data_IF_138847650435
#
_entry.id   IF_138847650435
#
_cell.length_a   1.000
_cell.length_b   1.000
_cell.length_c   1.000
_cell.angle_alpha   90.00
_cell.angle_beta   90.00
_cell.angle_gamma   90.00
#
_symmetry.space_group_name_H-M   'P 1'
#
loop_
_entity.id
_entity.type
_entity.pdbx_description
1 polymer ?
#
# COMPACT_ATOMS: atom_id res chain seq x y z
N UNK A 1 -0.27 3.14 8.70
CA UNK A 1 -1.29 2.34 8.28
C UNK A 1 -1.05 1.09 8.02
N UNK A 2 0.26 0.42 8.18
CA UNK A 2 0.36 -1.41 7.96
C UNK A 2 -0.27 -1.82 9.66
N UNK A 3 -0.16 -0.73 10.58
CA UNK A 3 -0.40 -1.34 12.13
C UNK A 3 -1.68 -1.17 12.42
N UNK A 4 -2.52 -0.07 11.54
CA UNK A 4 -3.47 -0.54 11.49
C UNK A 4 -4.63 -1.45 11.24
N UNK A 5 -3.93 -2.23 10.10
CA UNK A 5 -4.33 -3.21 9.06
C UNK A 5 -4.20 -4.21 9.85
N UNK A 6 -3.13 -4.49 10.99
CA UNK A 6 -2.71 -5.81 11.48
C UNK A 6 -3.52 -5.58 12.57
N UNK A 7 -3.95 -4.40 13.20
CA UNK A 7 -4.76 -4.43 14.53
C UNK A 7 -5.83 -4.67 13.99
N UNK A 8 -6.77 -4.42 12.87
CA UNK A 8 -8.21 -5.07 12.34
C UNK A 8 -8.17 -6.01 12.19
N UNK A 9 -7.36 -6.86 11.95
CA UNK A 9 -7.28 -8.09 12.09
C UNK A 9 -6.82 -9.16 12.66
N UNK A 10 -6.95 -8.47 13.97
CA UNK A 10 -6.47 -9.48 14.87
C UNK A 10 -5.48 -9.69 14.92
N UNK A 11 -4.25 -8.87 14.79
CA UNK A 11 -2.80 -8.68 15.41
C UNK A 11 -2.13 -9.06 14.18
N UNK A 12 -2.17 -10.18 13.55
CA UNK A 12 -1.73 -11.30 12.11
C UNK A 12 -2.02 -11.84 10.90
N UNK A 13 -1.43 -10.98 10.09
CA UNK A 13 -1.90 -11.92 8.61
C UNK A 13 -1.01 -12.50 7.63
N UNK A 14 -0.91 -12.68 6.60
CA UNK A 14 -0.29 -12.98 5.81
C UNK A 14 0.38 -12.15 4.99
N UNK A 15 1.63 -11.77 4.68
CA UNK A 15 2.35 -10.43 4.08
C UNK A 15 1.66 -10.12 2.87
N UNK A 16 1.49 -11.40 2.11
CA UNK A 16 0.74 -11.06 0.90
C UNK A 16 -0.71 -10.27 0.61
N UNK A 17 -1.81 -10.39 2.08
CA UNK A 17 -2.73 -10.39 2.23
C UNK A 17 -2.50 -8.32 2.44
N UNK A 18 -1.40 -8.42 3.57
CA UNK A 18 -1.01 -6.85 3.68
C UNK A 18 -0.92 -6.20 3.19
N UNK A 19 0.31 -6.71 1.53
CA UNK A 19 0.66 -5.87 0.76
C UNK A 19 -0.09 -5.22 -0.18
N UNK A 20 -0.87 -6.57 -0.60
CA UNK A 20 -2.84 -6.21 -1.56
C UNK A 20 -3.05 -4.68 -0.45
N UNK A 21 -3.75 -5.07 0.28
CA UNK A 21 -4.45 -4.00 1.30
C UNK A 21 -3.57 -2.85 1.06
N UNK A 22 -2.54 -2.88 1.80
CA UNK A 22 -1.51 -1.60 1.12
C UNK A 22 -1.56 -0.94 0.18
N UNK A 23 -1.35 -1.49 -0.92
CA UNK A 23 -1.75 -1.04 -2.37
C UNK A 23 -3.47 -0.50 -2.38
N UNK A 24 -3.48 -1.39 -2.89
CA UNK A 24 -5.61 -1.28 -3.14
C UNK A 24 -5.83 0.27 -1.89
N UNK A 25 -5.36 0.44 -1.10
CA UNK A 25 -5.83 2.01 -0.13
C UNK A 25 -5.17 2.57 -0.48
N UNK A 26 -3.71 2.65 -1.18
CA UNK A 26 -3.32 3.86 -0.99
C UNK A 26 -3.81 4.20 -2.27
N UNK A 27 -3.63 3.38 -3.37
CA UNK A 27 -4.00 3.79 -4.84
C UNK A 27 -5.40 4.61 -4.45
N UNK A 28 -6.51 3.92 -3.97
CA UNK A 28 -7.51 4.52 -3.94
C UNK A 28 -7.58 5.82 -2.63
N UNK A 29 -6.40 6.27 -2.09
CA UNK A 29 -6.16 7.12 -1.64
C UNK A 29 -5.67 8.33 -2.92
N UNK A 30 -5.04 7.68 -3.50
CA UNK A 30 -4.35 8.34 -5.27
C UNK A 30 -5.26 9.06 -5.76
N UNK A 31 -6.88 8.01 -6.19
CA UNK A 31 -7.95 8.40 -7.20
C UNK A 31 -8.59 9.55 -6.32
N UNK A 32 -8.94 9.38 -5.10
CA UNK A 32 -9.56 10.35 -4.52
C UNK A 32 -9.33 11.81 -4.18
N UNK A 33 -7.98 11.82 -4.07
CA UNK A 33 -7.05 13.21 -3.37
C UNK A 33 -6.34 13.23 -4.03
N UNK A 34 -5.55 12.95 -5.38
CA UNK A 34 -4.05 13.38 -6.17
C UNK A 34 -2.94 13.26 -5.38
N UNK A 35 -3.72 12.29 -3.88
CA UNK A 35 -2.10 12.10 -3.12
C UNK A 35 -1.98 10.35 -2.71
N UNK A 36 -0.95 9.74 -2.49
CA UNK A 36 -0.95 8.59 -1.76
C UNK A 36 -1.22 9.03 -0.37
N UNK A 37 -1.12 7.48 0.31
CA UNK A 37 -1.34 7.96 2.11
C UNK A 37 0.48 7.81 2.74
N UNK A 38 1.19 6.20 1.92
CA UNK A 38 2.24 6.09 2.19
C UNK A 38 3.62 6.74 1.26
N UNK A 39 3.30 7.29 0.50
CA UNK A 39 4.43 7.76 -0.68
C UNK A 39 5.22 6.98 -1.24
N UNK A 40 4.91 5.56 -0.96
CA UNK A 40 5.68 4.55 -1.42
C UNK A 40 5.78 4.45 -3.44
N UNK A 41 6.19 3.83 -3.76
CA UNK A 41 6.55 3.58 -5.11
C UNK A 41 5.64 2.40 -5.30
N UNK A 42 5.18 2.39 -6.57
CA UNK A 42 4.10 1.20 -6.90
C UNK A 42 4.90 0.53 -7.78
N UNK A 43 4.77 -0.84 -7.99
CA UNK A 43 5.42 -1.97 -8.76
C UNK A 43 4.38 -3.10 -8.82
N UNK A 44 4.46 -3.34 -10.30
CA UNK A 44 3.74 -4.67 -10.66
C UNK A 44 5.15 -5.89 -10.62
N UNK A 45 4.33 -6.65 -9.72
CA UNK A 45 5.21 -8.17 -9.38
C UNK A 45 4.37 -9.31 -9.91
N UNK A 46 4.86 -10.67 -10.22
CA UNK A 46 4.38 -11.86 -10.44
C UNK A 46 2.92 -12.37 -9.68
N UNK A 47 2.49 -11.67 -8.63
CA UNK A 47 1.69 -11.36 -7.94
C UNK A 47 0.86 -10.67 -7.80
N UNK A 48 0.56 -9.66 -8.55
CA UNK A 48 -0.26 -8.45 -8.73
C UNK A 48 0.71 -7.32 -7.86
N UNK A 49 0.05 -6.49 -8.26
CA UNK A 49 0.62 -4.62 -7.67
C UNK A 49 0.94 -4.45 -6.09
N UNK A 50 2.15 -4.06 -5.49
CA UNK A 50 2.49 -4.18 -3.96
C UNK A 50 3.66 -2.61 -4.35
N UNK A 51 3.62 -2.27 -2.18
CA UNK A 51 4.19 -1.18 -2.67
C UNK A 51 5.54 -1.25 -2.14
N UNK A 52 6.81 -1.03 -3.00
CA UNK A 52 7.76 -1.59 -3.19
C UNK A 52 8.76 -1.38 -1.78
N UNK A 53 8.81 -0.20 -1.18
CA UNK A 53 9.62 0.23 0.01
C UNK A 53 8.77 -0.74 1.07
N UNK A 54 7.73 -0.87 1.35
CA UNK A 54 6.85 -1.65 2.00
C UNK A 54 7.47 -3.04 1.82
N UNK A 55 7.47 -3.56 1.12
CA UNK A 55 7.87 -4.94 0.73
C UNK A 55 9.72 -4.81 1.33
N UNK A 56 10.27 -4.15 0.93
CA UNK A 56 11.40 -3.85 1.37
C UNK A 56 11.41 -3.97 3.06
N UNK A 57 10.58 -3.21 3.60
CA UNK A 57 10.67 -3.22 5.09
C UNK A 57 9.75 -4.68 5.62
N UNK A 58 9.44 -5.52 5.23
CA UNK A 58 8.69 -6.66 5.31
C UNK A 58 9.87 -7.51 5.09
N UNK A 59 10.65 -7.82 4.43
CA UNK A 59 11.46 -7.95 4.01
C UNK A 59 13.14 -8.10 4.53
N UNK A 60 13.12 -7.18 5.55
CA UNK A 60 14.00 -6.60 6.30
C UNK A 60 14.91 -5.93 5.55
N UNK A 61 15.19 -5.66 4.36
CA UNK A 61 16.27 -5.11 3.33
C UNK A 61 16.75 -3.27 2.97
N UNK A 62 15.57 -2.72 4.00
CA UNK A 62 15.72 -1.26 4.03
C UNK A 62 15.94 -1.03 4.92
N UNK A 63 17.28 0.57 4.90
CA UNK A 63 17.04 1.03 6.29
C UNK A 63 16.27 1.46 7.40
N UNK A 64 15.20 1.28 7.29
CA UNK A 64 13.84 1.48 7.70
C UNK A 64 13.51 0.50 8.82
N UNK A 65 14.18 -0.90 8.29
CA UNK A 65 13.51 -2.19 8.91
C UNK A 65 13.87 -2.19 10.41
N UNK A 66 14.91 -1.33 11.01
CA UNK A 66 14.82 -1.31 12.41
C UNK A 66 13.90 -0.54 12.96
N UNK A 67 13.49 0.23 12.58
CA UNK A 67 12.12 1.26 12.87
C UNK A 67 11.57 0.45 12.85
N UNK A 68 10.76 -0.51 11.70
CA UNK A 68 9.91 -1.59 11.57
C UNK A 68 10.02 -2.71 12.78
N UNK A 69 10.56 -3.40 12.99
CA UNK A 69 11.02 -4.06 13.52
C UNK A 69 10.73 -3.68 15.09
N UNK A 70 10.63 -2.57 15.41
CA UNK A 70 9.68 -2.32 16.46
C UNK A 70 8.36 -2.58 16.59
N UNK A 71 7.39 -2.18 16.08
CA UNK A 71 5.96 -2.59 15.74
C UNK A 71 5.61 -4.02 14.95
N UNK A 72 6.00 -4.40 13.76
CA UNK A 72 5.78 -5.47 13.08
C UNK A 72 6.53 -6.08 12.96
N UNK A 73 6.81 -7.37 13.17
CA UNK A 73 8.07 -8.78 12.90
C UNK A 73 7.03 -9.92 11.63
N UNK A 74 8.31 -10.07 10.69
CA UNK A 74 8.25 -11.48 9.59
C UNK A 74 8.29 -12.34 10.44
N UNK A 75 7.20 -13.19 10.54
CA UNK A 75 7.72 -14.59 10.59
C UNK A 75 7.82 -15.53 9.56
N UNK A 76 8.39 -15.47 8.91
CA UNK A 76 9.34 -16.01 7.50
C UNK A 76 9.05 -17.81 7.27
N UNK A 77 8.84 -18.41 8.42
CA UNK A 77 8.25 -19.64 8.10
C UNK A 77 6.35 -19.62 7.67
N UNK A 78 6.05 -18.89 8.11
CA UNK A 78 4.55 -18.96 7.94
C UNK A 78 4.13 -17.95 7.03
N UNK A 79 5.10 -17.08 6.47
CA UNK A 79 4.78 -16.01 5.32
C UNK A 79 3.57 -14.81 6.34
N UNK A 80 3.72 -14.79 7.21
CA UNK A 80 2.95 -14.24 7.97
C UNK A 80 3.42 -12.92 8.40
N UNK A 81 2.81 -11.78 9.00
CA UNK A 81 3.85 -10.37 9.85
C UNK A 81 2.24 -10.68 10.99
N UNK A 82 3.55 -10.08 11.86
CA UNK A 82 2.36 -9.61 13.42
C UNK A 82 2.89 -8.08 14.04
N UNK A 83 1.70 -8.08 14.30
CA UNK A 83 1.98 -6.45 15.58
C UNK A 83 2.57 -6.97 16.93
N UNK A 84 3.67 -6.59 17.19
CA UNK A 84 4.07 -6.64 18.59
C UNK A 84 4.39 -5.81 19.56
N UNK A 85 4.28 -4.52 19.18
CA UNK A 85 3.92 -3.21 19.70
C UNK A 85 2.87 -2.30 19.08
N UNK A 86 2.26 -1.47 19.63
CA UNK A 86 0.82 -0.44 19.04
C UNK A 86 2.41 0.66 18.41
N UNK A 87 1.91 0.65 16.31
CA UNK A 87 3.14 2.06 16.58
C UNK A 87 1.92 3.45 16.82
N UNK A 88 2.74 4.41 17.42
CA UNK A 88 1.87 5.93 17.16
C UNK A 88 1.11 6.26 15.66
N UNK A 89 -0.07 6.89 15.93
CA UNK A 89 -1.02 7.03 15.00
C UNK A 89 -1.35 8.46 14.42
N UNK A 90 -0.90 9.31 14.62
CA UNK A 90 -0.41 10.54 14.92
C UNK A 90 -0.34 11.35 13.45
N UNK A 91 0.40 10.54 13.06
CA UNK A 91 0.80 10.59 11.60
C UNK A 91 -0.84 10.86 10.09
N UNK A 92 -1.16 9.86 10.76
CA UNK A 92 -2.31 9.28 9.94
C UNK A 92 -3.65 10.63 10.14
N UNK A 93 -4.06 11.30 8.72
CA UNK A 93 -5.20 12.22 9.40
C UNK A 93 -6.53 11.16 9.44
N UNK A 94 -7.49 12.26 9.84
CA UNK A 94 -8.96 11.61 10.25
C UNK A 94 -9.50 10.42 8.74
N UNK A 95 -9.26 11.52 7.67
CA UNK A 95 -9.85 11.76 6.24
C UNK A 95 -8.76 10.05 5.73
N UNK A 96 -7.86 9.79 6.40
CA UNK A 96 -6.91 8.11 5.66
C UNK A 96 -7.24 7.26 6.43
N UNK A 97 -7.24 7.70 7.74
CA UNK A 97 -7.88 6.53 8.93
C UNK A 97 -9.20 5.78 8.62
N UNK A 98 -10.56 6.68 7.52
CA UNK A 98 -11.54 6.32 7.79
C UNK A 98 -11.49 5.18 6.01
N UNK A 99 -11.18 6.20 5.08
CA UNK A 99 -10.74 5.25 4.35
C UNK A 99 -9.90 3.94 4.65
N UNK A 100 -9.09 4.04 5.21
CA UNK A 100 -8.17 2.42 5.79
C UNK A 100 -9.21 1.65 6.09
N UNK A 101 -10.36 2.28 6.99
CA UNK A 101 -11.06 1.47 7.45
C UNK A 101 -12.25 0.97 6.36
N UNK A 102 -12.49 1.66 5.28
CA UNK A 102 -14.08 1.85 4.77
C UNK A 102 -13.13 0.72 3.61
N UNK A 103 -11.98 0.46 3.48
CA UNK A 103 -11.56 -0.20 2.20
C UNK A 103 -10.93 -1.56 2.58
N UNK A 104 -10.70 -1.73 4.29
CA UNK A 104 -10.55 -2.76 5.12
C UNK A 104 -11.84 -3.44 5.07
N UNK A 105 -12.74 -2.91 5.19
CA UNK A 105 -14.41 -3.58 5.33
C UNK A 105 -14.88 -4.23 3.87
N UNK A 106 -14.68 -3.11 3.05
CA UNK A 106 -14.95 -3.43 1.38
C UNK A 106 -14.55 -5.35 1.26
N UNK A 107 -13.00 -5.08 1.33
CA UNK A 107 -12.37 -6.19 1.08
C UNK A 107 -12.87 -7.10 2.27
N UNK A 108 -13.14 -7.37 3.00
CA UNK A 108 -13.74 -8.23 3.83
C UNK A 108 -14.82 -9.01 3.38
N UNK A 109 -15.82 -7.81 3.09
CA UNK A 109 -17.24 -8.28 2.71
C UNK A 109 -16.84 -9.21 1.32
N UNK A 110 -15.97 -8.58 0.40
CA UNK A 110 -15.71 -9.76 -0.70
C UNK A 110 -15.16 -10.47 -0.81
N UNK A 111 -13.96 -10.53 0.35
CA UNK A 111 -13.42 -11.61 0.28
C UNK A 111 -12.85 -12.52 1.38
N UNK A 112 -13.82 -12.39 2.82
CA UNK A 112 -13.19 -12.88 4.04
C UNK A 112 -13.58 -13.82 4.62
N UNK A 113 -15.39 -14.36 3.55
CA UNK A 113 -15.42 -16.27 3.68
C UNK A 113 -14.62 -17.08 2.93
N UNK A 114 -13.18 -16.57 2.72
CA UNK A 114 -12.47 -16.91 1.93
C UNK A 114 -10.93 -17.53 3.07
N UNK A 115 -11.43 -16.74 4.09
CA UNK A 115 -10.59 -17.69 5.02
C UNK A 115 -9.01 -17.13 5.12
N UNK A 116 -8.13 -17.64 5.71
CA UNK A 116 -6.44 -17.63 4.85
C UNK A 116 -6.24 -17.64 3.25
N UNK A 117 -7.29 -17.89 2.60
CA UNK A 117 -7.14 -17.88 0.87
C UNK A 117 -7.34 -16.57 0.16
N UNK A 118 -8.07 -15.44 1.00
CA UNK A 118 -8.31 -14.35 0.44
C UNK A 118 -6.91 -13.60 -0.03
N UNK A 119 -6.17 -13.80 0.38
CA UNK A 119 -4.37 -13.33 0.20
C UNK A 119 -4.57 -13.37 -1.30
N UNK A 120 -4.80 -14.74 -1.64
CA UNK A 120 -5.07 -15.04 -2.86
C UNK A 120 -5.98 -14.15 -4.00
N UNK A 121 -7.21 -14.61 -3.34
CA UNK A 121 -8.46 -13.57 -3.90
C UNK A 121 -7.72 -11.89 -4.14
N UNK A 122 -7.30 -11.35 -3.29
CA UNK A 122 -6.53 -9.89 -3.36
C UNK A 122 -5.47 -10.12 -4.73
N UNK A 123 -4.73 -11.22 -5.03
CA UNK A 123 -3.42 -11.27 -5.66
C UNK A 123 -4.42 -11.01 -6.47
N UNK A 124 -5.23 -12.02 -7.04
CA UNK A 124 -5.73 -11.78 -8.16
C UNK A 124 -6.26 -10.71 -9.06
N UNK A 125 -6.94 -10.01 -7.86
CA UNK A 125 -7.90 -9.19 -8.56
C UNK A 125 -7.12 -7.51 -8.52
N UNK A 126 -5.53 -7.78 -7.60
CA UNK A 126 -4.73 -6.55 -8.08
C UNK A 126 -3.86 -6.98 -9.54
N UNK A 127 -4.25 -8.17 -10.51
CA UNK A 127 -4.06 -8.72 -11.61
C UNK A 127 -4.99 -8.01 -12.52
N UNK A 128 -6.47 -7.67 -12.29
CA UNK A 128 -7.19 -7.14 -13.05
C UNK A 128 -7.29 -5.50 -13.10
N UNK A 129 -6.34 -4.86 -12.43
CA UNK A 129 -6.26 -3.79 -12.17
C UNK A 129 -5.79 -3.02 -13.81
N UNK A 130 -6.02 -2.14 -14.23
CA UNK A 130 -4.81 -1.78 -15.33
C UNK A 130 -3.78 -1.33 -16.07
N UNK A 131 -3.72 -1.33 -14.42
CA UNK A 131 -1.70 -0.83 -14.44
C UNK A 131 -0.89 -1.85 -14.39
N UNK A 132 -1.84 -2.96 -13.57
CA UNK A 132 -0.93 -4.65 -13.93
C UNK A 132 -0.34 -4.76 -14.95
N UNK A 133 1.05 -5.17 -14.88
CA UNK A 133 1.67 -5.85 -16.09
C UNK A 133 2.21 -6.64 -15.89
N UNK A 134 2.31 -8.00 -16.63
CA UNK A 134 3.12 -9.29 -16.14
C UNK A 134 5.02 -9.14 -16.60
N UNK A 135 5.53 -9.25 -15.11
CA UNK A 135 7.23 -8.13 -15.37
C UNK A 135 7.77 -9.58 -15.28
N UNK A 136 7.50 -10.81 -15.94
CA UNK A 136 8.66 -12.01 -16.47
C UNK A 136 9.43 -12.08 -15.17
N UNK A 137 8.98 -12.48 -14.01
CA UNK A 137 10.14 -12.85 -12.87
C UNK A 137 10.71 -11.53 -12.20
N UNK A 138 10.71 -10.26 -12.74
CA UNK A 138 11.32 -9.37 -12.08
C UNK A 138 9.66 -8.13 -11.37
N UNK A 139 10.41 -6.67 -11.25
CA UNK A 139 9.47 -5.95 -11.04
C UNK A 139 9.37 -4.95 -12.06
N UNK A 140 7.81 -4.19 -12.74
CA UNK A 140 8.37 -3.22 -13.68
C UNK A 140 7.41 -1.74 -12.69
N UNK A 141 7.44 -0.82 -12.80
CA UNK A 141 7.42 0.29 -11.65
C UNK A 141 6.50 0.71 -12.69
N UNK A 142 5.26 1.53 -11.22
CA UNK A 142 3.86 1.73 -11.96
C UNK A 142 4.26 3.54 -11.39
N UNK A 143 3.92 4.54 -12.27
CA UNK A 143 3.73 5.72 -12.08
C UNK A 143 1.96 6.26 -11.71
N UNK A 144 2.02 7.48 -10.56
CA UNK A 144 1.19 7.83 -10.51
C UNK A 144 0.04 8.35 -11.71
N UNK A 145 0.93 8.55 -12.74
CA UNK A 145 0.58 9.06 -13.81
C UNK A 145 -0.01 8.28 -14.42
N UNK A 146 0.19 6.87 -14.41
CA UNK A 146 -0.10 5.88 -15.57
C UNK A 146 -1.75 5.36 -14.89
N UNK A 147 -1.55 5.21 -13.19
CA UNK A 147 -2.48 4.88 -12.74
C UNK A 147 -4.00 5.84 -12.73
N UNK A 148 -3.72 7.48 -12.62
CA UNK A 148 -4.93 8.29 -13.39
C UNK A 148 -5.07 8.36 -14.49
N UNK A 149 -4.55 8.04 -15.26
CA UNK A 149 -4.98 8.18 -16.57
C UNK A 149 -5.54 7.12 -16.63
N UNK A 150 -5.48 5.79 -16.76
CA UNK A 150 -5.69 4.47 -17.00
C UNK A 150 -7.21 4.56 -15.72
N UNK A 151 -7.00 5.52 -15.11
CA UNK A 151 -8.62 5.43 -14.45
C UNK A 151 -9.34 6.62 -15.08
N UNK A 152 -9.35 7.71 -15.93
CA UNK A 152 -9.94 7.96 -16.77
C UNK A 152 -9.75 9.68 -16.42
N UNK A 153 -8.99 10.23 -15.47
CA UNK A 153 -8.08 11.45 -15.68
C UNK A 153 -7.76 12.75 -16.68
N UNK A 154 -8.32 13.71 -16.78
CA UNK A 154 -7.83 14.27 -18.29
C UNK A 154 -5.98 14.47 -18.05
N UNK A 155 -5.27 15.15 -18.97
CA UNK A 155 -3.79 15.29 -18.90
C UNK A 155 -3.93 16.29 -18.15
N UNK A 156 -5.10 17.37 -18.01
CA UNK A 156 -4.59 18.48 -17.52
C UNK A 156 -4.82 18.46 -15.92
N UNK A 157 -5.75 17.36 -15.40
CA UNK A 157 -6.25 17.04 -13.73
C UNK A 157 -4.74 16.33 -13.61
N UNK A 158 -4.33 15.61 -14.13
CA UNK A 158 -2.65 14.72 -13.80
C UNK A 158 -1.84 15.87 -13.77
N UNK A 159 -1.89 16.82 -15.02
CA UNK A 159 -0.55 17.44 -14.61
C UNK A 159 -0.56 18.47 -13.87
N UNK A 160 -1.86 18.88 -12.99
CA UNK A 160 -2.11 19.78 -11.63
C UNK A 160 -1.79 19.08 -10.55
N UNK A 161 -2.53 17.52 -10.60
CA UNK A 161 -1.94 16.70 -9.41
C UNK A 161 -0.32 16.39 -9.03
N UNK A 162 0.33 16.20 -10.35
CA UNK A 162 1.92 15.72 -10.29
C UNK A 162 2.59 17.30 -9.95
N UNK A 163 1.92 18.24 -10.04
CA UNK A 163 2.87 19.85 -9.89
C UNK A 163 2.20 20.10 -8.49
N UNK A 164 1.25 19.57 -8.24
CA UNK A 164 1.04 19.38 -6.57
C UNK A 164 1.82 18.43 -5.21
N UNK A 165 2.04 17.27 -5.95
CA UNK A 165 3.08 16.32 -5.78
C UNK A 165 4.70 17.03 -5.14
N UNK A 166 4.90 17.36 -6.51
CA UNK A 166 6.07 18.14 -7.12
C UNK A 166 6.31 19.21 -5.55
N UNK A 167 5.29 19.86 -5.14
CA UNK A 167 5.24 20.97 -4.34
C UNK A 167 5.54 20.87 -3.36
N UNK A 168 4.60 20.05 -2.58
CA UNK A 168 5.00 19.23 -1.53
C UNK A 168 6.59 18.42 -0.84
N UNK A 169 6.49 17.79 -2.05
CA UNK A 169 8.34 16.91 -1.89
C UNK A 169 8.97 17.88 -2.01
N UNK A 170 9.21 18.76 -2.32
CA UNK A 170 10.22 19.81 -2.00
C UNK A 170 10.08 20.77 -1.04
N UNK A 171 8.81 21.07 -0.41
CA UNK A 171 8.62 21.64 0.99
C UNK A 171 9.30 20.89 1.92
N UNK A 172 8.56 19.98 2.07
CA UNK A 172 9.32 18.89 2.91
C UNK A 172 10.47 18.20 3.17
N UNK A 173 11.19 18.11 1.96
CA UNK A 173 12.93 18.56 1.90
C UNK A 173 13.36 19.24 2.36
N UNK A 174 12.76 20.48 2.33
CA UNK A 174 13.47 21.85 3.08
C UNK A 174 13.27 22.01 4.44
N UNK A 175 12.41 21.31 4.95
CA UNK A 175 12.16 21.20 6.65
C UNK A 175 13.17 20.18 7.26
N UNK A 176 13.41 18.99 6.40
CA UNK A 176 14.13 17.95 6.66
C UNK A 176 15.65 18.57 6.55
N UNK A 177 15.93 19.31 6.01
CA UNK A 177 17.23 19.88 5.92
C UNK A 177 18.21 20.22 7.46
#
# INVERSE_FOLDING_TARGET
>A
MAGMLLRMSGGTMYYLKLMKLMYLIDREGLLRWGRSITNDAYVSMDNGCVLSQTLDLIKYESLGASYWKRFIVTISKHKKVELIAEPETDELSRAEVNLIREQYEKFQEMFGQLGEDDRWALADYTHDLPEWTHPEGSSIPITYKEVLKLEGKTDEEINEILEELEEIASFESLIKA
#
